data_IF_665233455563
#
_entry.id   IF_665233455563
#
_cell.length_a   1.000
_cell.length_b   1.000
_cell.length_c   1.000
_cell.angle_alpha   90.00
_cell.angle_beta   90.00
_cell.angle_gamma   90.00
#
_symmetry.space_group_name_H-M   'P 1'
#
loop_
_entity.id
_entity.type
_entity.pdbx_description
1 polymer ?
#
# COMPACT_ATOMS: atom_id res chain seq x y z
N UNK A 1 -15.78 12.75 5.92
CA UNK A 1 -15.75 14.66 6.49
C UNK A 1 -16.85 15.34 6.71
N UNK A 2 -18.33 14.71 6.28
CA UNK A 2 -19.18 15.87 6.86
C UNK A 2 -19.70 15.48 8.43
N UNK A 3 -19.39 14.46 8.96
CA UNK A 3 -19.03 14.08 10.24
C UNK A 3 -18.52 15.28 11.45
N UNK A 4 -16.90 15.35 10.88
CA UNK A 4 -16.40 16.34 10.93
C UNK A 4 -16.99 18.11 10.71
N UNK A 5 -17.21 17.69 10.10
CA UNK A 5 -17.99 19.86 9.73
C UNK A 5 -19.06 19.85 10.16
N UNK A 6 -20.00 19.11 10.39
CA UNK A 6 -21.01 18.68 11.24
C UNK A 6 -21.39 18.94 12.83
N UNK A 7 -20.37 17.81 13.13
CA UNK A 7 -20.60 17.38 14.66
C UNK A 7 -19.29 17.78 15.13
N UNK A 8 -18.35 18.11 14.57
CA UNK A 8 -16.80 18.44 15.26
C UNK A 8 -16.44 17.40 15.60
N UNK A 9 -16.57 15.97 14.97
CA UNK A 9 -15.69 14.85 15.39
C UNK A 9 -14.61 14.73 14.69
N UNK A 10 -13.77 14.11 15.69
CA UNK A 10 -12.53 14.01 14.58
C UNK A 10 -12.10 12.58 13.86
N UNK A 11 -12.35 12.81 12.71
CA UNK A 11 -12.09 11.93 11.89
C UNK A 11 -10.83 11.44 11.25
N UNK A 12 -10.37 10.62 11.20
CA UNK A 12 -9.28 10.05 9.93
C UNK A 12 -9.54 8.83 9.35
N UNK A 13 -9.03 9.22 8.03
CA UNK A 13 -9.64 8.47 6.58
C UNK A 13 -8.31 8.08 5.88
N UNK A 14 -7.79 7.11 5.92
CA UNK A 14 -6.81 6.30 5.18
C UNK A 14 -7.42 5.42 3.99
N UNK A 15 -7.01 5.87 3.27
CA UNK A 15 -7.23 5.18 1.67
C UNK A 15 -5.78 3.99 1.41
N UNK A 16 -6.04 2.77 1.45
CA UNK A 16 -5.18 1.80 1.57
C UNK A 16 -5.18 1.25 0.22
N UNK A 17 -3.77 1.23 -0.42
CA UNK A 17 -3.35 0.76 -1.31
C UNK A 17 -2.94 -0.93 -1.06
N UNK A 18 -2.60 -1.41 -2.18
CA UNK A 18 -1.92 -3.14 -2.33
C UNK A 18 -1.20 -3.06 -1.25
N UNK A 19 -1.54 -4.42 -0.59
CA UNK A 19 -0.84 -4.12 1.03
C UNK A 19 -0.80 -6.11 1.03
N UNK A 20 0.48 -6.13 1.18
CA UNK A 20 0.89 -7.50 1.66
C UNK A 20 1.89 -7.92 2.26
N UNK A 21 1.89 -9.20 3.13
CA UNK A 21 2.77 -9.21 4.32
C UNK A 21 2.61 -10.67 4.84
N UNK A 22 2.69 -11.07 6.31
CA UNK A 22 2.90 -12.20 6.85
C UNK A 22 0.83 -12.04 7.73
N UNK A 23 0.75 -13.09 7.32
CA UNK A 23 -1.17 -13.04 7.79
C UNK A 23 -2.02 -12.83 6.66
N UNK A 24 -1.58 -12.60 5.94
CA UNK A 24 -2.44 -12.97 4.37
C UNK A 24 -2.79 -14.53 3.99
N UNK A 25 -4.44 -14.25 4.23
CA UNK A 25 -4.74 -15.71 3.54
C UNK A 25 -4.15 -16.32 2.46
N UNK A 26 -3.75 -17.58 2.13
CA UNK A 26 -3.51 -18.54 1.02
C UNK A 26 -4.17 -18.16 -0.37
N UNK A 27 -5.55 -18.18 0.44
CA UNK A 27 -6.38 -17.82 -1.28
C UNK A 27 -7.36 -16.72 -1.01
N UNK A 28 -6.31 -15.61 -0.38
CA UNK A 28 -7.33 -13.95 -0.94
C UNK A 28 -7.60 -13.41 -2.73
N UNK A 29 -6.98 -14.75 -3.29
CA UNK A 29 -7.08 -14.02 -4.30
C UNK A 29 -6.13 -13.20 -5.01
N UNK A 30 -5.09 -12.17 -4.26
CA UNK A 30 -3.92 -11.03 -4.82
C UNK A 30 -2.82 -11.68 -5.13
N UNK A 31 -2.54 -11.24 -6.03
CA UNK A 31 -1.32 -11.02 -7.06
C UNK A 31 0.07 -11.80 -6.18
N UNK A 32 0.41 -11.39 -4.93
CA UNK A 32 1.42 -11.57 -4.60
C UNK A 32 1.38 -12.96 -3.44
N UNK A 33 -0.27 -12.68 -2.97
CA UNK A 33 -0.17 -14.06 -2.31
C UNK A 33 -0.50 -15.61 -3.46
N UNK A 34 -1.17 -15.49 -4.50
CA UNK A 34 -1.12 -16.30 -5.52
C UNK A 34 0.24 -16.90 -5.72
N UNK A 35 1.02 -16.06 -6.33
CA UNK A 35 2.39 -16.32 -6.35
C UNK A 35 3.13 -17.00 -6.03
N UNK A 36 2.95 -16.53 -4.55
CA UNK A 36 3.74 -17.49 -3.42
C UNK A 36 3.40 -18.86 -3.28
N UNK A 37 2.02 -19.02 -3.34
CA UNK A 37 1.36 -20.27 -3.01
C UNK A 37 1.69 -21.37 -4.07
N UNK A 38 1.17 -20.56 -5.24
CA UNK A 38 1.44 -21.28 -6.82
C UNK A 38 3.31 -22.00 -6.56
N UNK A 39 4.28 -20.43 -6.36
CA UNK A 39 5.22 -21.47 -6.23
C UNK A 39 5.40 -22.38 -5.32
N UNK A 40 5.65 -22.20 -4.25
CA UNK A 40 5.46 -22.98 -2.78
C UNK A 40 4.60 -24.75 -3.34
N UNK A 41 4.11 -24.60 -3.69
CA UNK A 41 3.42 -25.75 -4.09
C UNK A 41 4.09 -26.60 -5.80
N UNK A 42 4.78 -25.80 -6.43
CA UNK A 42 5.06 -25.95 -7.58
C UNK A 42 4.54 -25.74 -9.04
N UNK A 43 2.93 -25.42 -9.14
CA UNK A 43 2.68 -25.20 -9.38
C UNK A 43 2.56 -23.38 -10.48
N UNK A 44 2.39 -23.68 -12.10
CA UNK A 44 2.35 -22.55 -12.61
C UNK A 44 1.70 -21.01 -11.96
N UNK A 45 2.32 -19.87 -12.37
CA UNK A 45 2.05 -18.68 -11.81
C UNK A 45 1.22 -18.04 -13.00
N UNK A 46 0.22 -18.02 -12.38
CA UNK A 46 -1.00 -17.09 -13.18
C UNK A 46 -0.75 -15.88 -13.52
N UNK A 47 0.04 -15.37 -14.61
CA UNK A 47 -0.32 -14.10 -15.15
C UNK A 47 -1.43 -13.47 -15.91
N UNK A 48 -2.31 -13.16 -15.98
CA UNK A 48 -3.30 -12.14 -16.41
C UNK A 48 -2.49 -11.15 -17.59
N UNK A 49 -3.43 -11.52 -18.71
CA UNK A 49 -2.41 -10.43 -20.01
C UNK A 49 -1.30 -10.79 -20.30
N UNK A 50 -0.69 -10.07 -20.28
CA UNK A 50 0.74 -10.10 -20.96
C UNK A 50 1.89 -9.93 -19.82
N UNK A 51 1.29 -9.45 -18.50
CA UNK A 51 1.89 -9.16 -17.20
C UNK A 51 2.35 -7.72 -17.13
N UNK A 52 2.30 -6.79 -18.22
CA UNK A 52 2.97 -5.43 -18.79
C UNK A 52 2.07 -4.19 -17.52
N UNK A 53 0.78 -4.79 -16.98
CA UNK A 53 0.05 -3.82 -16.07
C UNK A 53 1.29 -3.36 -14.86
N UNK A 54 1.34 -2.36 -14.21
CA UNK A 54 2.00 -2.22 -13.46
C UNK A 54 0.83 -2.07 -11.95
N UNK A 55 1.41 -2.62 -10.80
CA UNK A 55 1.21 -2.52 -9.76
C UNK A 55 2.05 -1.95 -8.55
N UNK A 56 1.33 -1.24 -7.76
CA UNK A 56 2.22 -1.00 -6.22
C UNK A 56 2.21 -1.41 -5.21
N UNK A 57 3.16 -2.23 -3.94
CA UNK A 57 3.00 -3.08 -3.57
C UNK A 57 3.74 -2.27 -2.42
N UNK A 58 2.47 -2.29 -1.14
CA UNK A 58 2.97 -1.90 0.54
C UNK A 58 2.96 -3.15 1.59
N UNK A 59 3.87 -3.25 1.98
CA UNK A 59 4.64 -3.85 3.50
C UNK A 59 3.97 -3.70 4.66
N UNK A 60 2.88 -5.27 4.72
CA UNK A 60 1.83 -4.20 5.99
C UNK A 60 2.28 -3.39 7.37
N UNK A 61 3.64 -3.86 7.44
CA UNK A 61 4.19 -2.87 8.57
C UNK A 61 4.17 -1.44 8.29
N UNK A 62 4.95 -1.53 6.76
CA UNK A 62 4.67 -0.07 6.45
C UNK A 62 3.23 0.87 6.71
N UNK A 63 2.63 -0.02 6.39
CA UNK A 63 0.57 0.30 6.31
C UNK A 63 0.74 0.29 7.51
N UNK A 64 0.40 -0.18 8.52
CA UNK A 64 0.38 0.02 10.08
C UNK A 64 1.10 1.33 10.55
N UNK A 65 1.98 1.14 10.60
CA UNK A 65 3.16 2.55 11.19
C UNK A 65 2.19 3.66 10.55
N UNK A 66 2.11 3.94 8.89
CA UNK A 66 1.04 5.09 8.22
C UNK A 66 -0.59 4.88 9.14
N UNK A 67 -0.93 4.36 9.44
CA UNK A 67 -2.52 4.02 9.55
C UNK A 67 -2.30 4.76 11.34
N UNK A 68 -1.06 3.96 12.32
CA UNK A 68 -0.84 4.24 14.15
C UNK A 68 -0.34 5.92 13.58
N UNK A 69 0.35 6.50 12.99
CA UNK A 69 1.02 7.60 12.61
C UNK A 69 0.17 8.82 12.24
N UNK A 70 -1.10 8.41 11.05
CA UNK A 70 -2.88 9.13 11.17
C UNK A 70 -3.56 9.37 12.60
N UNK A 71 -3.27 7.86 13.51
CA UNK A 71 -4.28 8.17 14.32
C UNK A 71 -3.97 9.21 15.77
N UNK A 72 -2.60 8.88 15.77
CA UNK A 72 -1.50 9.95 17.23
C UNK A 72 -1.44 10.94 17.06
N UNK A 73 -1.70 11.29 15.00
CA UNK A 73 -0.73 12.59 14.86
C UNK A 73 -1.99 13.72 15.54
N UNK A 74 -1.28 14.76 15.97
CA UNK A 74 -2.30 15.87 17.06
C UNK A 74 -2.77 16.66 16.17
N UNK A 75 -4.17 16.65 16.05
CA UNK A 75 -5.04 18.06 15.22
C UNK A 75 -4.59 19.32 15.62
N UNK A 76 -4.00 19.53 16.97
CA UNK A 76 -3.71 21.03 17.23
C UNK A 76 -2.44 21.66 17.04
N UNK A 77 -1.43 20.75 17.11
CA UNK A 77 0.01 20.76 16.63
C UNK A 77 -0.05 21.41 15.06
N UNK A 78 -0.54 21.29 14.20
CA UNK A 78 -0.94 21.41 12.87
C UNK A 78 -1.58 22.70 12.45
N UNK A 79 -1.95 23.22 13.42
CA UNK A 79 -2.82 24.40 13.90
C UNK A 79 -1.97 25.76 14.72
N UNK A 80 -1.04 25.18 15.38
CA UNK A 80 -0.12 25.80 16.18
C UNK A 80 0.89 26.39 15.52
N UNK A 81 1.68 25.39 14.43
CA UNK A 81 2.35 25.15 13.69
C UNK A 81 2.14 26.31 12.80
N UNK A 82 1.17 26.74 12.47
CA UNK A 82 0.36 27.82 11.47
C UNK A 82 0.41 29.15 12.13
N UNK A 83 0.06 29.24 13.80
CA UNK A 83 0.39 30.55 14.39
C UNK A 83 1.47 31.07 14.64
N UNK A 84 2.83 30.40 14.05
CA UNK A 84 4.31 30.93 14.25
C UNK A 84 4.43 31.92 12.86
N UNK A 85 3.34 31.70 11.51
CA UNK A 85 3.96 32.17 10.61
C UNK A 85 2.94 33.49 10.52
N UNK A 86 3.49 34.35 11.50
CA UNK A 86 3.06 36.29 10.96
C UNK A 86 2.39 36.29 9.39
N UNK A 87 1.02 35.89 9.68
CA UNK A 87 0.14 36.20 8.02
C UNK A 87 -0.65 37.03 8.45
N UNK A 88 -0.64 38.33 8.92
CA UNK A 88 -2.08 38.97 9.01
C UNK A 88 -2.17 39.19 7.74
N UNK A 89 -3.12 39.38 7.20
CA UNK A 89 -4.32 39.29 6.52
C UNK A 89 -4.08 38.61 5.06
N UNK A 90 -4.70 37.40 4.87
CA UNK A 90 -5.53 37.06 3.74
C UNK A 90 -6.65 35.94 4.01
N UNK A 91 -7.89 36.45 3.72
CA UNK A 91 -9.21 36.33 3.77
C UNK A 91 -9.42 35.78 2.42
N UNK A 92 -8.69 34.78 2.12
CA UNK A 92 -8.16 33.59 0.82
C UNK A 92 -8.58 32.29 1.41
N UNK A 93 -9.66 31.54 1.02
CA UNK A 93 -9.97 30.74 1.37
C UNK A 93 -9.00 29.10 1.20
N UNK A 94 -7.72 29.26 1.61
CA UNK A 94 -7.03 28.26 1.22
C UNK A 94 -7.54 27.00 1.67
N UNK A 95 -7.90 26.44 0.77
CA UNK A 95 -8.26 25.20 0.69
C UNK A 95 -6.95 23.53 0.26
N UNK A 96 -5.68 24.68 0.23
CA UNK A 96 -4.62 23.66 -0.33
C UNK A 96 -3.94 23.57 0.70
N UNK A 97 -4.28 23.38 2.18
CA UNK A 97 -3.31 22.56 3.08
C UNK A 97 -3.86 21.62 4.05
N UNK A 98 -3.47 20.50 3.67
CA UNK A 98 -3.69 19.40 3.88
C UNK A 98 -4.08 19.14 5.26
N UNK A 99 -5.20 18.87 5.51
CA UNK A 99 -5.88 18.46 7.16
C UNK A 99 -5.79 17.33 7.15
N UNK A 100 -5.63 16.98 8.57
CA UNK A 100 -5.83 15.54 9.16
C UNK A 100 -7.13 14.47 9.31
N UNK A 101 -8.02 15.89 8.91
CA UNK A 101 -9.26 14.90 8.61
C UNK A 101 -9.57 14.25 6.92
N UNK A 102 -8.73 15.00 6.01
CA UNK A 102 -8.93 14.69 4.76
C UNK A 102 -8.36 13.59 4.48
N UNK A 103 -8.81 12.56 3.82
CA UNK A 103 -8.25 11.26 3.13
C UNK A 103 -6.81 11.36 2.80
N UNK A 104 -5.54 10.43 3.39
CA UNK A 104 -4.70 10.50 3.36
C UNK A 104 -4.48 8.80 2.92
N UNK A 105 -3.52 8.94 1.89
CA UNK A 105 -3.29 7.51 0.64
C UNK A 105 -1.91 7.17 1.97
N UNK A 106 -2.29 5.94 2.02
CA UNK A 106 -1.37 5.25 2.60
C UNK A 106 -0.42 3.80 1.53
N UNK A 107 0.72 3.95 1.22
CA UNK A 107 1.12 3.03 -0.30
C UNK A 107 2.33 3.20 -0.49
N UNK A 108 2.84 2.63 -0.96
CA UNK A 108 3.85 2.35 -2.14
C UNK A 108 3.99 2.60 -3.21
N UNK A 109 4.71 4.16 -3.74
CA UNK A 109 4.68 4.64 -4.98
C UNK A 109 5.25 3.93 -5.76
N UNK A 110 6.12 3.03 -5.55
CA UNK A 110 7.33 2.19 -6.58
C UNK A 110 5.99 1.39 -7.29
N UNK A 111 6.13 1.17 -8.43
CA UNK A 111 5.54 0.36 -9.48
C UNK A 111 6.14 -0.65 -9.79
N UNK A 112 5.85 -1.74 -10.06
CA UNK A 112 6.18 -2.75 -10.61
C UNK A 112 5.57 -3.43 -11.73
N UNK A 113 5.47 -3.99 -12.95
CA UNK A 113 5.15 -4.86 -13.54
C UNK A 113 4.52 -6.36 -13.15
N UNK A 114 3.61 -6.56 -13.56
CA UNK A 114 2.95 -7.91 -12.99
C UNK A 114 3.85 -9.29 -13.12
N UNK A 115 4.79 -9.18 -13.83
CA UNK A 115 5.96 -10.37 -14.39
C UNK A 115 6.90 -9.82 -13.79
N UNK A 116 7.48 -8.71 -13.45
CA UNK A 116 8.69 -8.49 -12.30
C UNK A 116 8.12 -9.16 -11.31
N UNK A 117 7.36 -8.92 -10.62
CA UNK A 117 6.52 -9.72 -9.18
C UNK A 117 6.85 -11.20 -9.02
N UNK A 118 6.55 -12.05 -10.36
CA UNK A 118 6.15 -13.33 -10.68
C UNK A 118 7.50 -13.78 -10.74
N UNK A 119 8.90 -13.40 -11.03
CA UNK A 119 10.01 -13.54 -11.50
C UNK A 119 11.06 -13.17 -9.97
N UNK A 120 10.60 -12.05 -9.18
CA UNK A 120 10.91 -12.02 -8.05
C UNK A 120 10.84 -12.67 -6.84
N UNK A 121 8.96 -13.35 -7.16
CA UNK A 121 8.63 -14.54 -6.26
C UNK A 121 9.50 -16.16 -6.59
N UNK A 122 9.57 -16.32 -7.92
CA UNK A 122 10.61 -17.43 -8.46
C UNK A 122 11.88 -17.38 -7.34
N UNK A 123 11.94 -16.22 -8.31
CA UNK A 123 13.67 -16.71 -7.24
C UNK A 123 13.88 -16.15 -5.67
N UNK A 124 12.92 -15.92 -5.29
CA UNK A 124 13.23 -15.85 -3.95
C UNK A 124 13.01 -17.13 -3.08
N UNK A 125 11.67 -17.97 -3.62
CA UNK A 125 11.39 -19.01 -3.48
C UNK A 125 12.41 -20.29 -3.97
N UNK A 126 13.66 -20.03 -4.85
CA UNK A 126 14.00 -21.23 -5.30
C UNK A 126 12.85 -21.80 -6.49
N UNK A 127 11.80 -21.59 -6.42
CA UNK A 127 10.55 -22.48 -7.42
C UNK A 127 10.92 -22.52 -8.77
N UNK A 128 11.15 -23.47 -9.32
CA UNK A 128 11.42 -23.61 -10.97
C UNK A 128 10.30 -23.72 -11.48
N UNK A 129 8.74 -23.44 -11.06
CA UNK A 129 7.65 -23.22 -11.38
C UNK A 129 7.33 -22.24 -12.73
N UNK A 130 7.11 -22.62 -13.47
CA UNK A 130 6.55 -21.99 -15.01
C UNK A 130 5.68 -20.86 -15.01
N UNK A 131 5.71 -19.59 -15.76
CA UNK A 131 4.62 -18.65 -15.71
C UNK A 131 3.57 -19.14 -16.31
N UNK A 132 1.89 -19.12 -16.35
CA UNK A 132 1.76 -19.35 -17.31
C UNK A 132 0.57 -17.86 -17.32
N UNK A 133 0.66 -17.57 -18.57
CA UNK A 133 -0.65 -16.44 -19.34
C UNK A 133 -2.03 -16.72 -19.01
N UNK A 134 -3.01 -15.79 -18.87
CA UNK A 134 -4.47 -16.17 -19.33
C UNK A 134 -4.78 -14.47 -19.77
N UNK A 135 -6.40 -15.12 -20.24
CA UNK A 135 -6.78 -13.64 -20.71
C UNK A 135 -6.92 -12.72 -19.28
N UNK A 136 -6.99 -11.59 -19.60
CA UNK A 136 -6.88 -10.46 -18.78
C UNK A 136 -8.33 -9.92 -18.72
N UNK A 137 -9.28 -9.72 -17.44
CA UNK A 137 -10.09 -9.59 -17.22
C UNK A 137 -10.42 -8.35 -17.88
N UNK A 138 -11.89 -7.99 -17.62
CA UNK A 138 -12.49 -6.86 -18.86
C UNK A 138 -11.83 -5.50 -18.03
N UNK A 139 -12.32 -5.26 -16.69
CA UNK A 139 -12.01 -4.44 -15.66
C UNK A 139 -10.55 -4.42 -15.10
N UNK A 140 -9.91 -4.84 -15.34
CA UNK A 140 -8.19 -4.72 -14.93
C UNK A 140 -7.63 -3.49 -14.68
N UNK A 141 -7.63 -2.74 -13.90
CA UNK A 141 -6.98 -1.33 -14.31
C UNK A 141 -5.41 -1.38 -14.49
N UNK A 142 -4.86 -0.62 -15.74
CA UNK A 142 -3.71 -0.48 -16.18
C UNK A 142 -2.36 0.18 -15.22
N UNK A 143 -2.68 1.19 -14.36
CA UNK A 143 -1.89 1.89 -13.03
C UNK A 143 -2.79 1.64 -11.95
N UNK A 144 -2.13 1.33 -10.91
CA UNK A 144 -2.23 1.82 -9.83
C UNK A 144 -1.29 2.28 -9.05
N UNK A 145 -1.14 3.71 -8.50
CA UNK A 145 0.05 3.83 -8.10
C UNK A 145 -0.43 5.45 -7.00
N UNK A 146 -0.56 4.98 -5.49
CA UNK A 146 -0.77 6.21 -4.74
C UNK A 146 0.09 7.36 -4.59
N UNK A 147 -0.64 8.44 -4.68
CA UNK A 147 0.62 9.74 -4.34
C UNK A 147 0.17 9.35 -2.88
N UNK A 148 1.72 10.12 -2.28
CA UNK A 148 1.66 9.57 -0.83
C UNK A 148 2.23 11.20 -0.15
N UNK A 149 1.77 12.32 -1.21
CA UNK A 149 2.56 13.42 -0.84
C UNK A 149 1.90 14.06 0.67
N UNK A 150 0.88 14.05 1.02
CA UNK A 150 -0.06 14.23 2.04
C UNK A 150 0.36 13.22 3.31
N UNK A 151 0.71 11.90 3.31
CA UNK A 151 1.05 11.03 4.13
C UNK A 151 2.47 11.76 4.18
N UNK A 152 3.48 11.85 3.71
CA UNK A 152 4.87 12.65 3.83
C UNK A 152 4.71 14.35 4.54
N UNK A 153 3.92 14.81 4.16
CA UNK A 153 3.57 16.21 5.11
C UNK A 153 3.12 16.15 5.93
N UNK A 154 1.68 15.29 6.55
CA UNK A 154 1.59 15.11 7.58
C UNK A 154 1.80 14.38 8.40
N UNK A 155 2.46 13.12 8.10
CA UNK A 155 3.06 12.31 9.11
C UNK A 155 4.88 11.98 9.39
N UNK A 156 5.28 12.97 8.48
CA UNK A 156 6.46 12.48 7.89
C UNK A 156 6.87 11.11 7.51
N UNK A 157 5.53 10.35 7.02
CA UNK A 157 5.04 8.84 6.74
C UNK A 157 6.01 8.98 5.14
N UNK A 158 7.13 7.57 4.94
CA UNK A 158 6.85 6.95 3.38
C UNK A 158 7.50 5.50 4.04
N UNK A 159 7.23 4.61 2.92
CA UNK A 159 7.74 3.29 2.86
C UNK A 159 9.24 3.18 3.58
N UNK A 160 9.33 2.25 4.08
CA UNK A 160 10.64 2.03 4.79
C UNK A 160 11.66 0.82 4.50
N UNK A 161 10.13 -1.14 4.13
CA UNK A 161 10.44 -1.92 3.73
C UNK A 161 11.13 -1.99 2.41
N UNK A 162 12.10 -2.64 2.20
CA UNK A 162 12.77 -3.15 0.94
C UNK A 162 11.68 -4.23 0.47
N UNK A 163 11.14 -4.15 -1.17
CA UNK A 163 10.31 -5.01 -1.55
C UNK A 163 10.38 -6.33 -1.29
N UNK A 164 12.50 -6.72 -1.49
CA UNK A 164 12.56 -8.45 -1.78
C UNK A 164 12.80 -9.02 0.02
N UNK A 165 13.00 -8.01 0.86
CA UNK A 165 12.66 -8.56 2.40
C UNK A 165 11.46 -8.52 2.59
N UNK A 166 10.47 -7.57 2.32
CA UNK A 166 9.04 -7.56 2.68
C UNK A 166 8.93 -9.14 1.56
N UNK A 167 8.56 -9.39 0.54
CA UNK A 167 8.65 -10.45 -0.18
C UNK A 167 9.12 -11.99 1.02
N UNK A 168 10.46 -11.64 0.89
CA UNK A 168 11.33 -13.05 1.96
C UNK A 168 10.49 -13.42 3.32
N UNK A 169 10.07 -12.48 4.27
CA UNK A 169 9.39 -12.58 5.00
C UNK A 169 8.30 -13.02 5.32
N UNK A 170 7.32 -12.37 3.67
CA UNK A 170 6.20 -13.05 3.46
C UNK A 170 6.18 -14.78 3.09
N UNK A 171 6.65 -15.13 2.05
CA UNK A 171 7.50 -16.15 1.91
C UNK A 171 7.31 -16.99 2.92
N UNK A 172 8.50 -16.64 4.12
CA UNK A 172 8.73 -17.48 5.05
C UNK A 172 7.54 -17.85 5.95
N UNK A 173 6.16 -17.04 6.48
CA UNK A 173 5.33 -17.06 6.45
C UNK A 173 4.62 -18.19 6.51
N UNK A 174 4.31 -18.37 4.22
CA UNK A 174 3.25 -18.69 4.03
C UNK A 174 4.03 -20.34 3.72
N UNK A 175 5.64 -20.50 3.55
CA UNK A 175 6.03 -21.50 4.32
C UNK A 175 5.63 -22.35 5.10
N UNK A 176 5.47 -21.87 6.74
CA UNK A 176 5.20 -21.90 7.82
C UNK A 176 3.48 -22.77 7.70
N UNK A 177 2.75 -21.50 7.30
CA UNK A 177 1.16 -21.68 7.07
C UNK A 177 1.04 -22.76 5.85
N UNK A 178 1.59 -23.21 5.15
CA UNK A 178 1.27 -24.22 4.32
C UNK A 178 1.85 -25.69 4.75
N UNK A 179 2.27 -25.98 5.22
CA UNK A 179 2.64 -27.38 5.75
C UNK A 179 2.30 -27.48 6.94
N UNK A 180 1.32 -26.95 7.44
CA UNK A 180 -0.24 -27.48 8.29
C UNK A 180 -1.51 -27.66 7.94
#
# INVERSE_FOLDING_TARGET
MAYHRYHGLDTRIVRIFNTFGPRMRANDGRVVSNFIVQALQGKPLSVFGEGQQTRSFCYVDDLVRGIVGLLLVDSNKTVEERKDKKFLFSRAKDHDEPSVHDPVNIGNPRELTVIEIARLVLKLTGSSSEISFHPLPLDDPKVRRPDISRAKTLLKWEPQVALEDALARTITYFKAALAH
#
